data_IF_442188347068
#
_entry.id   IF_442188347068
#
_cell.length_a   1.000
_cell.length_b   1.000
_cell.length_c   1.000
_cell.angle_alpha   90.00
_cell.angle_beta   90.00
_cell.angle_gamma   90.00
#
_symmetry.space_group_name_H-M   'P 1'
#
loop_
_entity.id
_entity.type
_entity.pdbx_description
1 polymer ?
#
# COMPACT_ATOMS: atom_id res chain seq x y z
N UNK A 1 14.00 24.81 11.06
CA UNK A 1 15.11 24.19 11.51
C UNK A 1 14.57 22.73 11.50
N UNK A 2 13.46 22.04 11.61
CA UNK A 2 12.94 20.31 12.12
C UNK A 2 12.71 19.66 10.53
N UNK A 3 12.89 20.91 9.22
CA UNK A 3 12.93 20.28 7.98
C UNK A 3 13.92 19.53 7.62
N UNK A 4 15.23 20.71 7.33
CA UNK A 4 16.02 20.15 7.63
C UNK A 4 17.09 18.51 7.91
N UNK A 5 16.71 18.24 9.47
CA UNK A 5 17.05 16.87 10.28
C UNK A 5 16.18 16.25 9.71
N UNK A 6 15.27 16.38 9.37
CA UNK A 6 13.99 15.12 8.42
C UNK A 6 14.63 14.86 7.37
N UNK A 7 14.63 15.58 6.46
CA UNK A 7 15.26 15.60 5.19
C UNK A 7 17.05 14.71 5.03
N UNK A 8 17.68 15.44 6.25
CA UNK A 8 19.40 14.80 6.47
C UNK A 8 19.15 13.43 6.50
N UNK A 9 18.32 12.75 7.49
CA UNK A 9 18.91 11.35 7.99
C UNK A 9 18.24 10.74 7.04
N UNK A 10 17.32 10.98 5.59
CA UNK A 10 17.02 10.29 4.60
C UNK A 10 17.93 10.07 3.69
N UNK A 11 18.61 11.21 3.30
CA UNK A 11 19.72 11.05 2.74
C UNK A 11 20.70 9.74 2.55
N UNK A 12 20.60 8.81 4.17
CA UNK A 12 21.79 8.21 3.95
C UNK A 12 20.72 7.06 3.60
N UNK A 13 18.96 7.13 4.01
CA UNK A 13 18.06 6.11 3.43
C UNK A 13 18.35 6.17 2.04
N UNK A 14 17.97 7.41 1.55
CA UNK A 14 18.23 7.66 0.05
C UNK A 14 19.33 6.50 -0.48
N UNK A 15 20.40 6.82 -0.22
CA UNK A 15 21.88 6.19 -0.67
C UNK A 15 21.71 4.50 -0.61
N UNK A 16 21.25 4.16 0.73
CA UNK A 16 21.05 2.59 0.77
C UNK A 16 20.13 1.89 -0.41
N UNK A 17 18.86 2.86 -0.35
CA UNK A 17 17.43 2.23 -1.66
C UNK A 17 18.10 2.29 -2.71
N UNK A 18 19.01 3.30 -3.60
CA UNK A 18 19.75 3.04 -4.46
C UNK A 18 20.38 2.33 -4.96
N UNK A 19 21.04 2.04 -3.61
CA UNK A 19 22.31 0.75 -4.14
C UNK A 19 21.70 -0.79 -3.60
N UNK A 20 20.56 -0.87 -2.75
CA UNK A 20 19.67 -2.25 -2.81
C UNK A 20 18.97 -2.27 -4.02
N UNK A 21 17.73 -1.57 -4.24
CA UNK A 21 16.82 -1.58 -5.35
C UNK A 21 17.43 -0.86 -6.18
N UNK A 22 18.69 -0.72 -7.31
CA UNK A 22 19.42 -0.15 -8.29
C UNK A 22 18.98 -1.18 -9.34
N UNK A 23 19.01 -2.35 -9.11
CA UNK A 23 19.65 -3.35 -10.29
C UNK A 23 17.52 -3.62 -10.82
N UNK A 24 16.89 -3.50 -9.76
CA UNK A 24 15.22 -3.85 -9.83
C UNK A 24 14.91 -2.72 -10.27
N UNK A 25 15.27 -1.34 -10.47
CA UNK A 25 14.48 -0.33 -10.76
C UNK A 25 14.98 0.22 -12.79
N UNK A 26 16.77 -0.61 -12.70
CA UNK A 26 16.99 -0.36 -13.96
C UNK A 26 16.40 -1.55 -14.42
N UNK A 27 15.98 -2.61 -14.21
CA UNK A 27 14.84 -3.60 -14.73
C UNK A 27 13.48 -3.13 -15.06
N UNK A 28 12.78 -2.64 -14.02
CA UNK A 28 11.56 -1.83 -13.85
C UNK A 28 11.74 -1.04 -15.19
N UNK A 29 12.68 -0.22 -15.43
CA UNK A 29 12.82 1.19 -16.46
C UNK A 29 12.93 0.55 -17.42
N UNK A 30 13.69 -0.42 -18.04
CA UNK A 30 13.96 -0.92 -19.26
C UNK A 30 12.55 -2.18 -19.65
N UNK A 31 11.69 -2.26 -18.83
CA UNK A 31 10.60 -2.74 -18.96
C UNK A 31 9.55 -2.08 -19.42
N UNK A 32 9.25 -1.10 -18.65
CA UNK A 32 8.61 0.29 -18.74
C UNK A 32 8.97 1.10 -20.20
N UNK A 33 10.71 0.56 -20.83
CA UNK A 33 10.55 1.52 -22.16
C UNK A 33 10.41 0.60 -23.33
N UNK A 34 10.86 -0.71 -22.84
CA UNK A 34 9.78 -1.07 -24.30
C UNK A 34 8.55 -1.71 -24.74
N UNK A 35 7.90 -1.19 -23.44
CA UNK A 35 6.30 -0.90 -24.15
C UNK A 35 5.87 -0.07 -25.04
N UNK A 36 4.87 -0.44 -25.88
CA UNK A 36 4.30 0.39 -26.66
C UNK A 36 3.58 1.26 -26.23
N UNK A 37 2.31 0.67 -25.02
CA UNK A 37 1.65 1.57 -24.75
C UNK A 37 2.10 3.13 -23.66
N UNK A 38 1.48 3.83 -24.54
CA UNK A 38 2.31 5.41 -23.79
C UNK A 38 1.62 6.01 -22.16
N UNK A 39 0.67 4.97 -22.19
CA UNK A 39 -0.50 5.14 -21.03
C UNK A 39 0.46 4.90 -19.66
N UNK A 40 1.75 3.86 -19.89
CA UNK A 40 2.08 2.95 -18.44
C UNK A 40 3.65 4.07 -18.57
N UNK A 41 4.22 4.95 -19.54
CA UNK A 41 5.22 5.85 -19.47
C UNK A 41 5.50 6.30 -18.18
N UNK A 42 4.11 6.83 -17.14
CA UNK A 42 4.40 7.41 -16.10
C UNK A 42 4.97 6.85 -14.88
N UNK A 43 4.55 5.58 -14.94
CA UNK A 43 5.33 4.64 -14.35
C UNK A 43 6.68 5.24 -14.10
N UNK A 44 7.43 5.50 -15.11
CA UNK A 44 8.98 5.24 -14.99
C UNK A 44 9.46 6.80 -14.47
N UNK A 45 8.57 8.02 -14.22
CA UNK A 45 8.72 9.64 -13.55
C UNK A 45 8.53 9.14 -12.18
N UNK A 46 7.67 8.42 -12.27
CA UNK A 46 6.71 7.90 -10.66
C UNK A 46 7.59 7.13 -9.68
N UNK A 47 9.07 6.13 -10.62
CA UNK A 47 9.57 5.49 -9.36
C UNK A 47 11.05 6.63 -9.47
N UNK A 48 11.25 6.93 -10.26
CA UNK A 48 12.17 8.41 -10.85
C UNK A 48 11.72 9.09 -8.96
N UNK A 49 10.63 9.90 -9.06
CA UNK A 49 10.49 10.90 -8.12
C UNK A 49 10.29 10.19 -6.57
N UNK A 50 9.90 8.51 -6.39
CA UNK A 50 10.12 7.85 -4.91
C UNK A 50 11.36 7.99 -4.58
N UNK A 51 12.27 7.40 -5.72
CA UNK A 51 13.56 7.10 -5.48
C UNK A 51 14.30 8.53 -4.84
N UNK A 52 13.92 9.52 -5.72
CA UNK A 52 14.66 10.85 -5.88
C UNK A 52 14.02 11.59 -4.20
N UNK A 53 12.71 10.93 -3.41
CA UNK A 53 11.96 11.53 -2.80
C UNK A 53 11.68 13.01 -2.95
N UNK A 54 11.41 12.97 -4.20
CA UNK A 54 11.04 14.42 -5.15
C UNK A 54 9.32 14.83 -4.72
N UNK A 55 9.85 15.22 -3.76
CA UNK A 55 8.19 15.99 -3.81
C UNK A 55 7.86 17.51 -3.85
N UNK A 56 6.95 18.49 -4.60
CA UNK A 56 6.48 19.65 -4.66
C UNK A 56 7.18 20.00 -3.39
N UNK A 57 6.46 21.51 -2.88
CA UNK A 57 6.15 22.47 -1.61
C UNK A 57 5.10 22.07 -1.12
N UNK A 58 4.06 21.65 -1.64
CA UNK A 58 2.66 21.72 -1.27
C UNK A 58 2.70 20.00 -1.30
N UNK A 59 3.11 19.08 -2.15
CA UNK A 59 3.38 17.39 -1.99
C UNK A 59 4.30 17.39 -0.47
N UNK A 60 5.06 17.77 -0.12
CA UNK A 60 6.04 18.36 1.04
C UNK A 60 5.33 18.63 2.30
N UNK A 61 4.22 19.01 2.34
CA UNK A 61 3.19 19.62 3.29
C UNK A 61 2.67 18.29 4.09
N UNK A 62 2.14 17.46 2.72
CA UNK A 62 1.22 16.54 3.16
C UNK A 62 2.22 15.31 3.87
N UNK A 63 2.91 15.25 3.13
CA UNK A 63 3.74 14.35 3.71
C UNK A 63 4.51 14.43 4.80
N UNK A 64 4.79 15.92 5.24
CA UNK A 64 5.47 15.97 6.81
C UNK A 64 4.10 15.87 7.65
N UNK A 65 2.85 16.15 7.43
CA UNK A 65 2.24 15.93 8.10
C UNK A 65 1.62 14.03 8.73
N UNK A 66 1.90 13.66 7.86
CA UNK A 66 1.14 12.43 7.78
C UNK A 66 2.62 12.03 8.81
N UNK A 67 3.89 11.95 8.48
CA UNK A 67 5.01 11.71 9.55
C UNK A 67 5.29 12.04 10.09
N UNK A 68 4.99 13.45 11.10
CA UNK A 68 4.48 13.93 12.18
C UNK A 68 3.24 12.66 12.56
N UNK A 69 2.27 12.96 12.13
CA UNK A 69 1.79 11.64 12.57
C UNK A 69 1.74 10.32 12.98
N UNK A 70 2.98 9.80 12.06
CA UNK A 70 3.74 8.42 12.50
C UNK A 70 4.92 8.50 13.30
N UNK A 71 5.54 9.27 13.91
CA UNK A 71 6.10 9.83 14.63
C UNK A 71 5.02 9.68 15.94
N UNK A 72 4.11 10.23 16.41
CA UNK A 72 3.39 10.21 17.32
C UNK A 72 3.16 8.00 17.61
N UNK A 73 2.89 8.39 16.83
CA UNK A 73 2.00 6.53 16.45
C UNK A 73 3.52 5.83 17.10
N UNK A 74 4.22 5.84 16.39
CA UNK A 74 5.99 5.46 17.23
C UNK A 74 6.15 5.55 18.42
N UNK A 75 5.67 6.39 19.10
CA UNK A 75 5.77 6.80 20.66
C UNK A 75 4.31 6.82 21.53
N UNK A 76 3.55 5.64 20.79
CA UNK A 76 1.95 5.46 21.64
C UNK A 76 2.29 4.06 22.46
N UNK A 77 2.48 3.96 23.46
CA UNK A 77 2.31 2.71 23.85
C UNK A 77 1.20 2.53 24.72
N UNK A 78 -0.12 2.87 24.10
CA UNK A 78 -1.28 2.37 24.04
C UNK A 78 -1.16 0.74 23.83
N UNK A 79 -1.95 0.17 24.63
CA UNK A 79 -1.93 -1.54 24.24
C UNK A 79 -3.16 -1.58 23.41
N UNK A 80 -3.30 -2.59 22.16
CA UNK A 80 -4.66 -2.50 21.65
C UNK A 80 -5.04 -4.38 21.44
N UNK A 81 -6.07 -4.83 21.15
CA UNK A 81 -5.82 -6.44 20.79
C UNK A 81 -6.08 -6.15 20.03
N UNK A 82 -5.19 -7.20 18.91
CA UNK A 82 -5.26 -7.50 17.61
C UNK A 82 -5.51 -8.54 16.71
N UNK A 83 -6.53 -8.90 16.70
CA UNK A 83 -7.43 -10.07 15.55
C UNK A 83 -6.75 -10.25 14.32
N UNK A 84 -5.45 -11.35 13.97
CA UNK A 84 -4.90 -11.77 13.26
C UNK A 84 -6.06 -12.17 12.01
N UNK A 85 -6.10 -11.39 11.01
CA UNK A 85 -7.60 -12.54 9.92
C UNK A 85 -6.40 -12.56 8.83
N UNK A 86 -5.14 -12.57 8.68
CA UNK A 86 -4.36 -12.97 8.10
C UNK A 86 -3.17 -14.15 8.17
N UNK A 87 -1.51 -14.51 7.36
CA UNK A 87 -1.02 -15.84 7.51
C UNK A 87 -0.27 -15.79 8.77
N UNK A 88 -0.55 -14.77 9.56
CA UNK A 88 0.21 -14.21 10.89
C UNK A 88 1.56 -13.59 10.55
N UNK A 89 1.79 -13.25 11.44
CA UNK A 89 3.58 -12.47 12.07
C UNK A 89 4.40 -13.60 11.98
N UNK A 90 5.46 -14.12 11.90
CA UNK A 90 6.38 -15.03 12.05
C UNK A 90 6.89 -13.94 13.89
N UNK A 91 6.54 -12.91 13.80
CA UNK A 91 7.51 -12.20 15.12
C UNK A 91 6.01 -12.42 16.27
N UNK A 92 5.18 -13.18 15.97
CA UNK A 92 4.59 -13.29 17.18
C UNK A 92 4.91 -14.35 18.17
N UNK A 93 5.17 -14.23 19.35
CA UNK A 93 5.59 -15.37 20.05
C UNK A 93 4.37 -16.32 20.55
N UNK A 94 3.52 -15.42 21.31
CA UNK A 94 2.41 -15.67 21.57
C UNK A 94 1.05 -15.13 21.19
N UNK A 95 0.34 -16.00 20.25
CA UNK A 95 -0.81 -15.95 20.25
C UNK A 95 -1.70 -16.53 20.87
N UNK A 96 -2.83 -16.31 21.62
CA UNK A 96 -3.87 -16.70 22.52
C UNK A 96 -5.04 -17.61 21.21
N UNK A 97 -4.93 -18.49 21.59
CA UNK A 97 -6.01 -19.35 21.09
C UNK A 97 -7.57 -19.49 21.04
N UNK A 98 -8.47 -18.98 20.79
CA UNK A 98 -9.44 -18.58 20.70
C UNK A 98 -10.53 -19.73 20.23
N UNK A 99 -11.41 -20.59 20.43
CA UNK A 99 -12.27 -21.51 20.17
C UNK A 99 -12.67 -21.43 18.88
N UNK A 100 -12.29 -20.51 17.93
CA UNK A 100 -12.90 -20.16 16.49
C UNK A 100 -11.68 -20.10 16.38
N UNK A 101 -10.70 -20.96 15.86
CA UNK A 101 -9.12 -20.24 14.75
C UNK A 101 -8.98 -18.99 14.90
N UNK A 102 -9.57 -18.12 16.21
CA UNK A 102 -8.72 -16.49 15.90
C UNK A 102 -7.71 -16.50 16.71
N UNK A 103 -6.51 -16.00 15.74
CA UNK A 103 -5.42 -15.15 16.96
C UNK A 103 -5.30 -13.92 17.30
N UNK A 104 -5.32 -14.11 18.42
CA UNK A 104 -5.75 -12.78 19.25
C UNK A 104 -4.03 -12.58 19.91
N UNK A 105 -3.51 -11.15 19.69
CA UNK A 105 -2.05 -10.65 20.68
C UNK A 105 -2.52 -8.95 21.19
N UNK A 106 -2.06 -8.76 22.26
CA UNK A 106 -1.88 -7.75 22.59
C UNK A 106 -0.60 -6.87 22.33
N UNK A 107 -0.66 -5.99 21.82
CA UNK A 107 0.39 -4.86 21.01
C UNK A 107 0.52 -3.32 21.62
N UNK A 108 1.17 -2.77 21.55
CA UNK A 108 1.17 -1.24 21.75
C UNK A 108 1.08 -0.70 19.96
N UNK A 109 0.60 0.28 20.04
CA UNK A 109 0.10 1.28 18.95
C UNK A 109 1.59 1.21 18.47
N UNK A 110 2.75 1.54 19.22
CA UNK A 110 4.22 1.92 18.66
C UNK A 110 4.79 0.49 18.05
N UNK A 111 4.73 -0.31 18.30
CA UNK A 111 5.15 -1.43 18.10
C UNK A 111 4.30 -2.16 16.61
N UNK A 112 3.28 -2.04 16.87
CA UNK A 112 2.36 -2.18 15.61
C UNK A 112 2.62 -1.41 14.28
N UNK A 113 2.95 0.13 15.03
CA UNK A 113 3.51 1.61 13.77
C UNK A 113 4.78 0.85 13.50
N UNK A 114 5.75 0.72 14.17
CA UNK A 114 7.34 0.21 13.45
C UNK A 114 7.14 -1.13 12.83
N UNK A 115 6.49 -2.29 13.09
CA UNK A 115 6.53 -3.09 12.42
C UNK A 115 5.68 -3.13 10.94
N UNK A 116 4.57 -2.72 11.16
CA UNK A 116 3.49 -2.79 9.86
C UNK A 116 3.21 -1.46 9.25
N UNK A 117 3.66 -0.41 9.33
CA UNK A 117 4.18 0.42 8.56
C UNK A 117 5.37 0.78 7.36
N UNK A 118 4.67 0.80 5.97
CA UNK A 118 5.61 0.69 5.33
C UNK A 118 6.65 2.50 5.84
N UNK A 119 7.81 2.30 5.07
CA UNK A 119 8.87 3.11 5.14
C UNK A 119 8.75 4.21 4.15
N UNK A 120 8.68 5.82 4.23
CA UNK A 120 8.61 6.23 3.50
C UNK A 120 9.01 6.16 2.19
N UNK A 121 9.83 5.44 1.52
CA UNK A 121 9.95 5.05 0.04
C UNK A 121 8.52 4.64 -0.30
N UNK A 122 8.42 3.79 -0.09
CA UNK A 122 7.28 2.95 -0.54
C UNK A 122 6.18 3.76 -0.22
N UNK A 123 5.86 4.34 0.85
CA UNK A 123 4.33 4.95 0.83
C UNK A 123 4.40 5.92 0.25
N UNK A 124 5.59 6.81 -0.32
CA UNK A 124 6.13 7.81 -1.33
C UNK A 124 5.77 7.64 -2.44
N UNK A 125 6.41 6.45 -2.53
CA UNK A 125 5.80 5.11 -4.43
C UNK A 125 4.38 5.26 -4.55
N UNK A 126 3.39 4.89 -3.98
CA UNK A 126 2.26 4.64 -3.49
C UNK A 126 1.70 6.47 -3.86
N UNK A 127 2.10 7.31 -3.38
CA UNK A 127 1.47 8.69 -3.18
C UNK A 127 1.94 9.22 -4.66
N UNK A 128 3.10 8.91 -5.42
CA UNK A 128 3.40 9.57 -6.68
C UNK A 128 2.92 8.46 -7.69
N UNK A 129 2.33 7.24 -7.32
CA UNK A 129 1.31 6.51 -8.40
C UNK A 129 0.43 7.49 -8.49
N UNK A 130 -0.75 7.34 -7.51
CA UNK A 130 -1.85 7.98 -7.46
C UNK A 130 -1.58 9.85 -7.90
N UNK A 131 -0.74 10.17 -7.60
CA UNK A 131 -0.75 11.38 -7.82
C UNK A 131 -0.85 11.92 -9.65
N UNK A 132 0.27 10.70 -10.52
CA UNK A 132 0.58 10.86 -11.55
C UNK A 132 -0.78 9.71 -12.10
N UNK A 133 -1.30 8.87 -11.62
CA UNK A 133 -2.47 8.08 -12.64
C UNK A 133 -3.70 8.62 -12.50
N UNK A 134 -3.94 9.95 -10.91
CA UNK A 134 -5.46 10.36 -11.29
C UNK A 134 -6.55 9.64 -10.77
N UNK A 135 -6.30 8.31 -10.28
CA UNK A 135 -7.61 7.58 -10.16
C UNK A 135 -8.84 8.01 -9.76
N UNK A 136 -9.97 7.64 -9.85
CA UNK A 136 -11.41 7.86 -9.26
C UNK A 136 -11.50 7.02 -8.54
N UNK A 137 -11.11 5.55 -8.89
CA UNK A 137 -11.75 4.52 -7.53
C UNK A 137 -10.60 4.10 -6.92
N UNK A 138 -9.70 4.31 -6.08
CA UNK A 138 -8.93 3.43 -5.04
C UNK A 138 -9.44 2.54 -4.27
N UNK A 139 -8.90 1.37 -4.36
CA UNK A 139 -9.13 0.00 -3.26
C UNK A 139 -7.76 -0.01 -1.93
N UNK A 140 -7.52 -0.41 -1.00
CA UNK A 140 -6.80 -0.62 -0.01
C UNK A 140 -7.03 -2.12 0.65
N UNK A 141 -6.51 -3.00 0.89
CA UNK A 141 -6.77 -3.63 1.21
C UNK A 141 -5.75 -4.10 2.43
N UNK A 142 -6.28 -3.80 3.99
CA UNK A 142 -5.01 -3.84 5.08
C UNK A 142 -4.85 -2.19 4.88
N UNK A 143 -5.41 -1.49 6.41
CA UNK A 143 -5.27 -0.30 6.80
C UNK A 143 -4.22 -0.02 7.47
N UNK A 144 -4.13 -0.92 8.24
CA UNK A 144 -3.74 -1.10 10.14
C UNK A 144 -3.86 0.31 10.53
N UNK A 145 -2.79 0.95 10.84
CA UNK A 145 -3.08 2.10 11.51
C UNK A 145 -3.01 3.29 10.77
N UNK A 146 -3.55 3.27 9.51
CA UNK A 146 -3.66 3.80 8.59
C UNK A 146 -3.05 5.27 7.32
N UNK A 147 -1.55 4.74 7.69
CA UNK A 147 -0.37 5.54 7.48
C UNK A 147 -0.38 5.45 5.49
N UNK A 148 -0.38 4.23 4.70
CA UNK A 148 -0.31 4.03 3.59
C UNK A 148 -1.58 4.69 3.30
N UNK A 149 -2.61 4.37 3.61
CA UNK A 149 -4.39 5.20 3.48
C UNK A 149 -3.95 6.92 3.30
N UNK A 150 -3.24 7.65 4.73
CA UNK A 150 -2.94 9.01 4.42
C UNK A 150 -1.64 9.50 3.55
N UNK A 151 -0.85 8.54 2.82
CA UNK A 151 -0.18 8.73 1.51
C UNK A 151 -1.27 8.85 0.49
N UNK A 152 -1.67 7.99 0.19
CA UNK A 152 -2.91 8.11 -0.88
C UNK A 152 -4.01 8.65 -1.20
N UNK A 153 -4.69 9.22 0.05
CA UNK A 153 -5.72 10.13 0.25
C UNK A 153 -4.92 11.72 0.34
N UNK A 154 -3.68 11.95 0.63
CA UNK A 154 -3.42 12.63 0.62
C UNK A 154 -2.83 13.27 -1.13
N UNK A 155 -2.59 12.58 -1.54
CA UNK A 155 -2.34 12.27 -3.16
C UNK A 155 -3.55 12.69 -3.93
N UNK A 156 -5.17 11.91 -3.23
CA UNK A 156 -6.62 12.28 -3.87
C UNK A 156 -6.68 14.02 -4.14
N UNK A 157 -6.58 14.20 -2.18
CA UNK A 157 -6.59 15.82 -2.20
C UNK A 157 -6.02 16.63 -3.38
N UNK A 158 -4.63 16.29 -3.38
CA UNK A 158 -3.83 17.12 -4.44
C UNK A 158 -4.32 17.28 -5.59
N UNK A 159 -4.87 15.89 -6.58
CA UNK A 159 -5.86 15.51 -7.22
C UNK A 159 -6.77 16.22 -7.34
N UNK A 160 -7.56 16.87 -6.48
CA UNK A 160 -8.95 17.53 -6.76
C UNK A 160 -9.82 16.50 -6.74
N UNK A 161 -9.94 15.29 -7.66
CA UNK A 161 -10.42 13.97 -7.59
C UNK A 161 -9.93 13.01 -6.82
N UNK A 162 -11.23 11.82 -7.21
CA UNK A 162 -11.06 10.51 -6.98
C UNK A 162 -11.58 10.31 -5.30
N UNK A 163 -11.49 9.09 -4.87
CA UNK A 163 -11.65 8.57 -3.58
C UNK A 163 -11.14 7.13 -3.54
N UNK A 164 -10.76 6.64 -1.95
CA UNK A 164 -9.74 5.54 -1.25
C UNK A 164 -11.35 5.22 -0.41
N UNK A 165 -11.17 3.39 -0.74
CA UNK A 165 -12.07 2.60 0.55
C UNK A 165 -11.04 2.13 0.70
N UNK A 166 -10.61 2.05 2.28
CA UNK A 166 -9.75 1.15 3.00
C UNK A 166 -10.45 -0.35 3.49
N UNK A 167 -9.98 -1.33 3.48
CA UNK A 167 -10.67 -2.29 4.37
C UNK A 167 -9.89 -2.85 5.06
N UNK A 168 -10.54 -3.08 6.46
CA UNK A 168 -9.31 -3.52 7.74
C UNK A 168 -10.28 -4.63 8.44
N UNK A 169 -9.80 -5.64 8.57
CA UNK A 169 -10.50 -6.67 9.22
C UNK A 169 -10.38 -6.66 10.84
N UNK A 170 -8.99 -5.79 11.30
CA UNK A 170 -8.94 -5.60 13.37
C UNK A 170 -9.75 -4.43 13.29
N UNK A 171 -11.06 -4.06 14.29
CA UNK A 171 -11.82 -3.69 14.81
C UNK A 171 -11.28 -2.17 15.26
N UNK A 172 -10.07 -2.40 16.69
CA UNK A 172 -9.33 -1.43 17.10
C UNK A 172 -8.35 -1.17 16.20
N UNK A 173 -7.71 -1.72 14.88
CA UNK A 173 -7.12 -1.11 14.14
C UNK A 173 -7.60 0.31 12.99
N UNK A 174 -8.63 -0.39 12.33
CA UNK A 174 -9.79 0.29 11.63
C UNK A 174 -10.28 1.63 12.72
N UNK A 175 -10.56 1.35 13.65
CA UNK A 175 -10.81 2.93 14.20
C UNK A 175 -9.36 3.36 14.32
N UNK A 176 -8.36 3.34 14.79
CA UNK A 176 -6.78 3.67 14.78
C UNK A 176 -6.97 5.05 13.67
N UNK A 177 -7.09 4.14 12.60
CA UNK A 177 -7.23 4.52 11.09
C UNK A 177 -7.70 5.46 10.88
N UNK A 178 -9.30 5.33 10.92
CA UNK A 178 -10.59 6.10 10.99
C UNK A 178 -9.97 7.43 11.71
N UNK A 179 -9.41 7.35 13.13
CA UNK A 179 -9.14 8.40 13.84
C UNK A 179 -8.29 9.53 13.19
N UNK A 180 -7.40 8.43 12.57
CA UNK A 180 -5.97 9.36 12.11
C UNK A 180 -6.40 9.78 10.69
N UNK A 181 -7.04 9.78 9.88
CA UNK A 181 -7.47 9.88 8.52
C UNK A 181 -7.96 11.73 9.34
N UNK A 182 -9.06 11.33 9.68
CA UNK A 182 -9.77 12.71 10.40
C UNK A 182 -9.00 13.58 10.55
N UNK A 183 -8.06 13.42 12.14
CA UNK A 183 -7.03 14.18 12.48
C UNK A 183 -6.34 14.91 11.17
N UNK A 184 -5.89 14.37 10.42
CA UNK A 184 -5.43 14.44 9.01
C UNK A 184 -6.07 15.31 7.97
N UNK A 185 -7.36 15.21 8.55
CA UNK A 185 -8.63 15.83 7.81
C UNK A 185 -8.49 15.45 5.66
N UNK A 186 -8.20 14.36 5.64
CA UNK A 186 -8.42 13.78 4.92
C UNK A 186 -9.91 12.90 4.33
N UNK A 187 -10.47 14.26 3.62
CA UNK A 187 -12.29 13.66 3.46
C UNK A 187 -12.25 12.37 2.02
N UNK A 188 -11.77 12.38 1.17
CA UNK A 188 -11.72 11.79 0.45
C UNK A 188 -10.98 9.93 0.55
N UNK A 189 -11.39 9.74 1.68
CA UNK A 189 -10.72 8.32 2.45
C UNK A 189 -12.11 8.00 3.65
N UNK A 190 -12.28 6.76 2.86
CA UNK A 190 -13.09 5.59 3.75
C UNK A 190 -12.79 4.50 4.19
N UNK A 191 -12.63 4.37 5.51
CA UNK A 191 -12.08 3.03 6.10
C UNK A 191 -13.75 2.60 7.09
N UNK A 192 -13.45 0.82 6.03
CA UNK A 192 -14.19 -0.24 6.22
C UNK A 192 -14.13 -1.32 7.15
N UNK A 193 -14.48 -1.48 8.38
CA UNK A 193 -14.15 -2.91 9.07
C UNK A 193 -14.92 -3.33 8.62
N UNK A 194 -14.57 -4.73 8.51
CA UNK A 194 -14.81 -5.54 7.71
C UNK A 194 -13.67 -7.06 6.99
N UNK A 195 -14.56 -8.11 7.73
CA UNK A 195 -13.03 -9.08 6.36
C UNK A 195 -12.55 -8.74 5.29
N UNK A 196 -11.75 -9.18 4.26
CA UNK A 196 -11.67 -8.44 2.96
C UNK A 196 -12.60 -9.65 2.20
N UNK A 197 -12.92 -10.93 2.65
CA UNK A 197 -13.76 -11.07 1.72
C UNK A 197 -15.19 -10.27 2.09
N UNK A 198 -15.79 -10.31 2.63
CA UNK A 198 -17.53 -9.30 2.59
C UNK A 198 -16.98 -7.70 2.40
N UNK A 199 -15.84 -7.35 2.60
CA UNK A 199 -15.40 -5.73 2.08
C UNK A 199 -15.25 -6.21 0.37
N UNK A 200 -15.03 -7.07 -0.14
CA UNK A 200 -14.31 -7.09 -1.63
C UNK A 200 -16.04 -7.88 -2.10
N UNK A 201 -16.71 -8.35 -1.93
CA UNK A 201 -18.28 -8.38 -2.25
C UNK A 201 -19.37 -7.60 -2.33
N UNK A 202 -18.89 -6.37 -0.77
CA UNK A 202 -19.38 -5.29 -1.38
C UNK A 202 -18.75 -4.52 -2.26
N UNK A 203 -17.59 -4.37 -2.58
CA UNK A 203 -16.86 -3.81 -4.27
C UNK A 203 -17.46 -4.21 -4.90
N UNK A 204 -17.72 -5.89 -5.12
CA UNK A 204 -17.81 -6.55 -6.74
C UNK A 204 -19.32 -6.17 -7.07
N UNK A 205 -20.81 -5.50 -5.97
CA UNK A 205 -22.11 -5.78 -5.94
C UNK A 205 -22.14 -4.19 -6.57
N UNK A 206 -20.89 -2.87 -6.04
CA UNK A 206 -21.13 -1.67 -6.07
C UNK A 206 -20.51 -0.40 -6.92
N UNK A 207 -19.59 -1.05 -6.93
CA UNK A 207 -18.03 -0.78 -7.76
C UNK A 207 -18.59 -1.29 -9.41
N UNK A 208 -18.03 0.05 -10.27
CA UNK A 208 -18.41 -0.66 -11.75
C UNK A 208 -16.58 -0.45 -12.68
N UNK A 209 -15.77 0.61 -11.65
CA UNK A 209 -14.18 0.50 -11.96
C UNK A 209 -13.36 0.63 -10.75
N UNK A 210 -12.28 -0.14 -10.95
CA UNK A 210 -11.04 0.32 -10.17
C UNK A 210 -9.94 0.47 -10.67
N UNK A 211 -9.55 1.66 -10.61
CA UNK A 211 -8.24 2.58 -10.92
C UNK A 211 -7.30 2.48 -10.57
N UNK A 212 -6.95 2.27 -9.31
CA UNK A 212 -6.08 1.82 -8.43
C UNK A 212 -6.68 0.65 -7.48
N UNK A 213 -5.55 0.07 -6.90
CA UNK A 213 -5.59 -1.09 -6.07
C UNK A 213 -4.56 -1.59 -5.17
N UNK A 214 -4.44 -1.39 -3.64
CA UNK A 214 -3.37 -1.91 -2.64
C UNK A 214 -3.53 -3.20 -2.06
N UNK A 215 -2.39 -4.12 -2.33
CA UNK A 215 -3.07 -5.19 -1.56
C UNK A 215 -2.15 -5.39 -0.70
N UNK A 216 -2.27 -4.74 0.68
CA UNK A 216 -1.25 -5.00 2.02
C UNK A 216 -2.01 -5.20 3.56
N UNK A 217 -2.27 -7.01 3.03
CA UNK A 217 -3.50 -7.51 4.24
C UNK A 217 -2.97 -9.08 4.52
N UNK A 218 -3.16 -9.82 3.78
CA UNK A 218 -2.95 -11.17 4.13
C UNK A 218 -1.66 -11.76 4.25
N UNK A 219 -0.82 -11.18 3.46
CA UNK A 219 0.05 -12.41 2.93
C UNK A 219 0.18 -13.57 3.31
N UNK A 220 -0.68 -13.74 2.33
CA UNK A 220 -1.19 -15.30 1.76
C UNK A 220 -1.27 -15.11 0.43
N UNK A 221 -0.11 -16.09 0.25
CA UNK A 221 -0.41 -16.09 -1.86
C UNK A 221 -1.59 -16.72 -2.31
N UNK A 222 -2.18 -17.93 -2.36
CA UNK A 222 -3.42 -18.26 -2.42
C UNK A 222 -4.63 -17.13 -1.98
N UNK A 223 -5.01 -16.53 -1.43
CA UNK A 223 -5.45 -15.19 -0.92
C UNK A 223 -5.54 -14.04 -1.93
N UNK A 224 -3.77 -14.00 -2.21
CA UNK A 224 -3.96 -12.62 -2.94
C UNK A 224 -3.70 -12.90 -4.49
N UNK A 225 -3.75 -14.26 -4.69
CA UNK A 225 -4.28 -14.57 -6.32
C UNK A 225 -5.53 -14.81 -6.29
N UNK A 226 -6.15 -15.24 -5.63
CA UNK A 226 -8.25 -15.05 -5.21
C UNK A 226 -8.50 -13.93 -5.26
N UNK A 227 -7.76 -12.65 -4.57
CA UNK A 227 -8.53 -11.20 -4.46
C UNK A 227 -8.07 -10.49 -5.97
N UNK A 228 -6.71 -10.75 -6.64
CA UNK A 228 -6.39 -10.96 -7.86
C UNK A 228 -7.87 -10.80 -8.88
N UNK A 229 -7.58 -12.13 -8.78
CA UNK A 229 -8.70 -13.19 -9.58
C UNK A 229 -10.47 -12.32 -9.97
N UNK A 230 -10.25 -11.71 -8.35
CA UNK A 230 -12.12 -11.58 -8.02
C UNK A 230 -11.94 -9.79 -8.65
N UNK A 231 -11.22 -9.22 -8.44
CA UNK A 231 -10.96 -7.44 -8.33
C UNK A 231 -10.48 -7.59 -10.26
N UNK A 232 -9.91 -8.74 -10.67
CA UNK A 232 -9.57 -8.22 -12.30
C UNK A 232 -11.03 -7.60 -13.37
N UNK A 233 -12.10 -8.53 -13.35
CA UNK A 233 -13.28 -7.74 -14.08
C UNK A 233 -13.48 -6.41 -13.68
N UNK A 234 -13.35 -5.61 -12.57
CA UNK A 234 -13.54 -4.22 -12.71
C UNK A 234 -12.05 -3.37 -12.94
N UNK A 235 -11.06 -4.05 -13.30
CA UNK A 235 -10.09 -3.57 -14.04
C UNK A 235 -10.05 -2.76 -15.15
N UNK A 236 -9.31 -1.56 -15.61
CA UNK A 236 -8.76 -1.31 -17.29
C UNK A 236 -7.96 -2.03 -17.41
N UNK A 237 -7.27 -1.36 -18.74
CA UNK A 237 -5.79 -1.27 -18.97
C UNK A 237 -5.26 -0.10 -18.47
N UNK A 238 -5.78 0.92 -17.86
CA UNK A 238 -5.08 1.98 -17.58
C UNK A 238 -4.93 1.80 -15.58
N UNK A 239 -5.67 0.72 -15.37
CA UNK A 239 -5.80 0.05 -13.73
C UNK A 239 -4.23 -0.03 -13.15
N UNK A 240 -4.05 0.25 -12.29
CA UNK A 240 -3.00 -0.10 -10.96
C UNK A 240 -2.78 -1.14 -9.98
N UNK A 241 -2.40 -2.17 -10.10
CA UNK A 241 -2.56 -2.93 -9.05
C UNK A 241 -1.07 -3.00 -8.21
N UNK A 242 -1.09 -2.97 -7.14
CA UNK A 242 0.08 -2.84 -6.43
C UNK A 242 0.27 -3.97 -5.66
N UNK A 243 0.89 -4.99 -5.10
CA UNK A 243 1.41 -5.89 -4.12
C UNK A 243 2.25 -5.44 -3.30
N UNK A 244 2.02 -6.06 -2.06
CA UNK A 244 3.01 -5.56 -1.11
C UNK A 244 3.83 -7.22 -0.48
N UNK A 245 4.53 -6.56 0.17
CA UNK A 245 4.96 -7.81 0.27
C UNK A 245 5.58 -9.21 -0.11
N UNK A 246 5.69 -8.88 -1.50
CA UNK A 246 5.83 -10.22 -2.88
C UNK A 246 7.35 -11.06 -2.29
N UNK A 247 7.82 -10.70 -1.59
CA UNK A 247 8.72 -11.87 -0.73
C UNK A 247 8.80 -12.18 0.69
N UNK A 248 7.84 -12.00 0.78
CA UNK A 248 7.47 -12.46 2.52
C UNK A 248 7.75 -13.73 3.22
N UNK A 249 7.34 -14.64 2.41
CA UNK A 249 7.40 -15.79 2.34
C UNK A 249 7.71 -16.47 1.01
N UNK A 250 7.91 -17.88 1.29
CA UNK A 250 8.02 -19.04 -0.35
C UNK A 250 6.37 -18.78 -0.66
N UNK A 251 5.62 -18.87 -0.36
CA UNK A 251 4.10 -18.98 -0.88
C UNK A 251 3.57 -17.28 -1.57
N UNK A 252 3.73 -16.82 -0.97
CA UNK A 252 4.17 -15.25 -1.44
C UNK A 252 5.00 -14.90 -2.63
N UNK A 253 5.92 -15.18 -2.48
CA UNK A 253 7.03 -15.38 -3.50
C UNK A 253 6.88 -16.07 -4.78
N UNK A 254 5.65 -17.29 -4.64
CA UNK A 254 5.13 -18.23 -5.56
C UNK A 254 4.23 -17.55 -5.81
N UNK A 255 2.83 -17.25 -5.73
CA UNK A 255 2.23 -16.12 -6.11
C UNK A 255 2.44 -14.96 -6.95
N UNK A 256 3.38 -14.05 -6.54
CA UNK A 256 4.11 -13.02 -7.10
C UNK A 256 4.42 -13.52 -8.60
N UNK A 257 5.40 -14.50 -8.82
CA UNK A 257 5.63 -15.29 -9.84
C UNK A 257 4.29 -15.65 -10.81
N UNK A 258 3.26 -16.23 -10.19
CA UNK A 258 2.11 -16.58 -10.84
C UNK A 258 1.83 -15.33 -11.75
N UNK A 259 1.06 -14.68 -10.68
CA UNK A 259 0.94 -13.25 -11.39
C UNK A 259 1.64 -12.65 -12.53
N UNK A 260 3.13 -12.45 -12.31
CA UNK A 260 4.20 -12.17 -13.32
C UNK A 260 3.67 -12.89 -14.56
N UNK A 261 3.50 -14.30 -14.74
CA UNK A 261 3.31 -15.07 -15.27
C UNK A 261 1.76 -15.42 -16.14
N UNK A 262 1.04 -14.33 -15.52
CA UNK A 262 -0.42 -14.15 -15.73
C UNK A 262 -1.26 -13.80 -17.19
N UNK A 263 -1.63 -14.25 -18.42
CA UNK A 263 -2.17 -14.18 -19.45
C UNK A 263 -3.06 -12.26 -19.28
N UNK A 264 -3.41 -12.06 -18.18
CA UNK A 264 -4.27 -11.32 -17.75
C UNK A 264 -3.38 -9.63 -17.16
N UNK A 265 -2.30 -9.72 -17.25
CA UNK A 265 -1.14 -8.94 -16.90
C UNK A 265 -0.27 -8.50 -17.92
N UNK A 266 -0.56 -6.99 -18.51
CA UNK A 266 0.76 -6.59 -19.56
C UNK A 266 1.67 -6.10 -19.23
N UNK A 267 2.27 -6.06 -17.90
CA UNK A 267 3.20 -5.65 -17.44
C UNK A 267 3.20 -5.49 -16.29
N UNK A 268 4.36 -6.40 -15.95
CA UNK A 268 4.57 -6.39 -14.45
C UNK A 268 5.95 -5.84 -13.80
N UNK A 269 6.07 -5.03 -12.61
CA UNK A 269 7.09 -4.56 -12.24
C UNK A 269 7.57 -5.40 -11.04
N UNK A 270 8.65 -6.01 -10.65
CA UNK A 270 9.26 -6.30 -9.70
C UNK A 270 10.37 -5.42 -8.67
N UNK A 271 9.73 -4.79 -7.76
CA UNK A 271 10.59 -4.20 -6.69
C UNK A 271 10.95 -4.50 -5.82
N UNK A 272 10.91 -5.69 -5.58
CA UNK A 272 11.80 -6.50 -4.50
C UNK A 272 10.76 -6.35 -3.32
N UNK A 273 9.99 -5.45 -2.45
CA UNK A 273 9.24 -5.79 -1.27
C UNK A 273 8.05 -5.68 -2.06
N UNK A 274 7.23 -4.55 -3.00
CA UNK A 274 6.18 -4.20 -3.97
C UNK A 274 6.68 -4.62 -5.42
N UNK A 275 5.19 -5.38 -5.73
CA UNK A 275 4.84 -5.51 -7.06
C UNK A 275 4.04 -4.57 -7.23
N UNK A 276 4.28 -3.90 -9.09
CA UNK A 276 3.33 -3.35 -9.45
C UNK A 276 2.56 -4.01 -10.99
N UNK A 277 1.55 -3.99 -11.41
CA UNK A 277 0.69 -4.68 -12.29
C UNK A 277 0.28 -4.31 -12.68
N UNK A 278 0.22 -3.57 -14.12
CA UNK A 278 -0.74 -3.29 -15.01
C UNK A 278 -1.75 -4.52 -15.97
N UNK A 279 -3.01 -4.57 -15.96
CA UNK A 279 -3.70 -5.59 -16.75
C UNK A 279 -4.28 -5.45 -18.11
N UNK A 280 -4.23 -6.53 -18.70
CA UNK A 280 -4.25 -6.57 -19.96
C UNK A 280 -5.33 -6.49 -20.89
N UNK A 281 -6.07 -5.04 -20.67
CA UNK A 281 -7.18 -5.15 -21.20
C UNK A 281 -7.08 -3.78 -22.20
N UNK A 282 -8.59 -3.62 -22.64
CA UNK A 282 -8.23 -2.99 -24.23
C UNK A 282 -8.65 -1.49 -23.39
#
# INVERSE_FOLDING_TARGET
MALNSYFFRRNIERRVYQLIFGLLLINAHKKIQKTENSEVKYLDITLKKALNYSFSAEESYWVQKIELLRDSLNNNDQVVQIIDFGAGSDRVSEYNMTGNDVKVAERSISDISRLSNKQIFWTGLLFHLVRNLKPENCLELGSCVGISAAYIAAALELNEAGKLLTIEGAEPLATIASNNLQKLQLPKVKVVNESFQNGLNTILENCKQLDFVFLDGHHDGEATLKYFGQLYPLLSGNSVMVFDDIRWSKNMLDAWKNLVTDERIYLSLDLGMMGICIPQKP
#
